data_IF_272359418255
#
_entry.id   IF_272359418255
#
_cell.length_a   1.000
_cell.length_b   1.000
_cell.length_c   1.000
_cell.angle_alpha   90.00
_cell.angle_beta   90.00
_cell.angle_gamma   90.00
#
_symmetry.space_group_name_H-M   'P 1'
#
loop_
_entity.id
_entity.type
_entity.pdbx_description
1 polymer ?
#
# COMPACT_ATOMS: atom_id res chain seq x y z
N UNK A 1 33.31 29.30 -8.33
CA UNK A 1 32.50 27.61 -8.27
C UNK A 1 32.33 27.41 -10.13
N UNK A 2 32.83 25.79 -10.42
CA UNK A 2 32.49 25.02 -11.31
C UNK A 2 31.11 25.09 -11.84
N UNK A 3 30.49 25.29 -13.50
CA UNK A 3 29.49 24.93 -14.02
C UNK A 3 29.31 23.42 -13.40
N UNK A 4 27.76 23.34 -12.75
CA UNK A 4 26.98 21.72 -11.71
C UNK A 4 26.06 22.00 -13.04
N UNK A 5 25.36 20.05 -13.53
CA UNK A 5 24.74 20.40 -13.73
C UNK A 5 23.09 20.65 -13.18
N UNK A 6 21.87 21.22 -12.88
CA UNK A 6 21.14 21.34 -12.21
C UNK A 6 20.65 19.91 -11.77
N UNK A 7 20.68 18.85 -12.48
CA UNK A 7 19.60 17.67 -11.93
C UNK A 7 21.42 16.32 -12.23
N UNK A 8 21.05 15.31 -11.37
CA UNK A 8 22.03 14.12 -11.42
C UNK A 8 21.71 13.36 -12.55
N UNK A 9 23.36 13.08 -12.80
CA UNK A 9 23.77 12.93 -14.38
C UNK A 9 22.72 11.79 -14.82
N UNK A 10 22.27 10.31 -13.83
CA UNK A 10 21.07 9.61 -14.22
C UNK A 10 19.78 9.87 -14.45
N UNK A 11 19.45 11.15 -14.12
CA UNK A 11 17.97 11.72 -14.44
C UNK A 11 18.14 12.28 -16.10
N UNK A 12 18.86 12.92 -16.27
CA UNK A 12 19.62 13.04 -17.64
C UNK A 12 19.65 11.67 -18.87
N UNK A 13 20.26 10.49 -18.45
CA UNK A 13 20.23 9.09 -18.83
C UNK A 13 18.78 8.52 -18.88
N UNK A 14 18.10 8.29 -17.56
CA UNK A 14 16.79 7.55 -17.90
C UNK A 14 15.92 8.56 -18.79
N UNK A 15 15.66 10.18 -18.36
CA UNK A 15 14.61 11.08 -19.30
C UNK A 15 14.99 10.30 -21.20
N UNK A 16 16.48 10.34 -21.35
CA UNK A 16 16.65 10.21 -22.57
C UNK A 16 16.06 8.87 -22.74
N UNK A 17 16.46 7.49 -22.10
CA UNK A 17 16.27 5.97 -22.34
C UNK A 17 15.01 5.68 -22.05
N UNK A 18 14.24 6.71 -21.93
CA UNK A 18 12.26 5.88 -21.80
C UNK A 18 12.22 5.78 -22.98
N UNK A 19 11.26 4.67 -22.96
CA UNK A 19 10.27 3.86 -24.14
C UNK A 19 9.64 5.17 -24.97
N UNK A 20 9.69 5.44 -26.41
CA UNK A 20 8.42 6.23 -26.92
C UNK A 20 7.80 5.14 -27.70
N UNK A 21 6.42 5.91 -27.88
CA UNK A 21 5.52 5.20 -28.93
C UNK A 21 4.41 4.81 -27.98
N UNK A 22 3.36 4.86 -29.05
CA UNK A 22 1.77 4.14 -28.61
C UNK A 22 1.64 3.28 -27.13
N UNK A 23 2.44 2.18 -27.27
CA UNK A 23 2.61 1.27 -26.15
C UNK A 23 3.70 0.92 -25.93
N UNK A 24 4.40 1.23 -24.44
CA UNK A 24 5.54 0.33 -24.13
C UNK A 24 5.43 -0.80 -24.63
N UNK A 25 6.43 -1.63 -25.46
CA UNK A 25 6.74 -3.07 -25.43
C UNK A 25 7.31 -3.99 -23.98
N UNK A 26 6.92 -4.93 -23.72
CA UNK A 26 7.77 -5.91 -22.46
C UNK A 26 9.35 -5.69 -22.39
N UNK A 27 9.68 -5.78 -23.56
CA UNK A 27 10.70 -6.07 -23.73
C UNK A 27 11.40 -4.21 -23.51
N UNK A 28 10.93 -2.95 -24.08
CA UNK A 28 11.81 -2.00 -23.89
C UNK A 28 11.55 -1.34 -22.47
N UNK A 29 10.39 -2.01 -22.27
CA UNK A 29 9.90 -1.72 -20.36
C UNK A 29 11.06 -2.46 -19.48
N UNK A 30 11.38 -3.77 -19.60
CA UNK A 30 12.77 -4.36 -18.77
C UNK A 30 14.15 -3.67 -19.13
N UNK A 31 14.35 -3.44 -20.24
CA UNK A 31 15.82 -3.41 -20.97
C UNK A 31 16.28 -1.33 -20.17
N UNK A 32 14.93 -0.73 -20.05
CA UNK A 32 14.58 0.42 -19.55
C UNK A 32 14.91 0.12 -17.82
N UNK A 33 14.74 -0.75 -17.27
CA UNK A 33 14.25 -1.17 -15.89
C UNK A 33 15.66 -1.40 -15.30
N UNK A 34 16.18 -2.67 -16.28
CA UNK A 34 17.73 -2.66 -15.98
C UNK A 34 18.38 -1.64 -16.29
N UNK A 35 18.66 -0.78 -16.86
CA UNK A 35 19.32 0.67 -16.98
C UNK A 35 18.83 0.91 -15.78
N UNK A 36 17.65 1.25 -14.85
CA UNK A 36 17.99 2.23 -13.61
C UNK A 36 18.60 1.06 -12.93
N UNK A 37 18.70 -0.20 -12.56
CA UNK A 37 18.86 -0.76 -11.70
C UNK A 37 20.85 -0.98 -11.59
N UNK A 38 21.17 -0.64 -12.87
CA UNK A 38 22.59 -0.45 -13.39
C UNK A 38 23.01 1.00 -12.60
N UNK A 39 22.05 2.16 -12.78
CA UNK A 39 22.12 3.40 -12.41
C UNK A 39 22.07 3.41 -11.07
N UNK A 40 21.16 2.71 -9.92
CA UNK A 40 20.98 2.33 -9.02
C UNK A 40 22.17 2.15 -7.92
N UNK A 41 22.99 1.20 -8.41
CA UNK A 41 24.54 1.09 -8.04
C UNK A 41 24.93 2.01 -7.59
N UNK A 42 24.98 3.19 -8.28
CA UNK A 42 25.46 4.75 -7.95
C UNK A 42 24.72 5.84 -6.50
N UNK A 43 23.95 5.08 -6.53
CA UNK A 43 22.81 5.86 -5.66
C UNK A 43 21.86 4.91 -4.72
N UNK A 44 22.24 4.21 -3.37
CA UNK A 44 21.58 3.60 -2.54
C UNK A 44 20.07 3.87 -2.06
N UNK A 45 19.45 5.12 -1.94
CA UNK A 45 18.46 5.34 -1.46
C UNK A 45 17.38 5.30 -2.34
N UNK A 46 17.15 4.51 -3.39
CA UNK A 46 16.20 4.08 -4.24
C UNK A 46 15.74 5.32 -5.30
N UNK A 47 16.31 5.95 -4.77
CA UNK A 47 15.47 7.09 -5.64
C UNK A 47 15.69 6.93 -7.42
N UNK A 48 16.79 6.33 -7.93
CA UNK A 48 16.59 6.09 -8.94
C UNK A 48 15.52 5.41 -9.87
N UNK A 49 15.50 4.14 -9.47
CA UNK A 49 14.46 3.48 -9.24
C UNK A 49 12.94 3.43 -9.11
N UNK A 50 12.97 4.59 -8.26
CA UNK A 50 11.59 4.94 -7.69
C UNK A 50 11.46 6.23 -9.17
N UNK A 51 12.11 6.98 -9.71
CA UNK A 51 12.14 7.83 -10.56
C UNK A 51 11.60 6.71 -11.86
N UNK A 52 12.78 5.67 -12.12
CA UNK A 52 12.14 4.76 -13.07
C UNK A 52 10.93 4.60 -13.60
N UNK A 53 10.86 3.67 -12.78
CA UNK A 53 9.49 3.17 -12.16
C UNK A 53 8.40 3.85 -12.50
N UNK A 54 8.58 4.90 -11.62
CA UNK A 54 7.35 5.87 -12.12
C UNK A 54 7.01 6.96 -13.33
N UNK A 55 7.98 6.96 -14.17
CA UNK A 55 7.90 7.64 -15.67
C UNK A 55 7.36 6.25 -15.93
N UNK A 56 7.80 4.98 -15.89
CA UNK A 56 6.90 3.79 -16.52
C UNK A 56 5.47 3.52 -16.30
N UNK A 57 5.37 3.64 -15.58
CA UNK A 57 3.87 3.17 -14.81
C UNK A 57 3.02 4.44 -15.39
N UNK A 58 3.29 5.81 -16.03
CA UNK A 58 2.91 6.78 -16.54
C UNK A 58 2.10 6.59 -17.87
N UNK A 59 3.79 5.71 -18.68
CA UNK A 59 3.22 5.27 -20.14
C UNK A 59 1.96 4.37 -20.37
N UNK A 60 1.76 4.26 -21.52
CA UNK A 60 0.57 3.15 -21.92
C UNK A 60 1.89 2.10 -22.37
N UNK A 61 1.28 0.97 -20.92
CA UNK A 61 1.93 -0.56 -21.42
C UNK A 61 1.27 -0.57 -22.44
N UNK A 62 2.10 -1.82 -23.13
CA UNK A 62 1.06 -2.75 -23.69
C UNK A 62 0.59 -4.00 -22.84
N UNK A 63 -0.11 -5.37 -23.11
CA UNK A 63 -0.74 -5.87 -22.59
C UNK A 63 0.33 -6.64 -21.86
N UNK A 64 1.24 -7.11 -22.52
CA UNK A 64 2.24 -8.31 -21.78
C UNK A 64 3.75 -7.38 -20.65
N UNK A 65 3.35 -6.09 -21.42
CA UNK A 65 4.50 -5.13 -19.99
C UNK A 65 4.06 -5.00 -19.18
N UNK A 66 2.87 -4.94 -18.82
CA UNK A 66 1.81 -4.40 -17.01
C UNK A 66 2.98 -6.00 -16.71
N UNK A 67 2.05 -7.21 -16.36
CA UNK A 67 2.52 -8.20 -15.99
C UNK A 67 4.22 -8.22 -15.84
N UNK A 68 5.13 -8.10 -16.90
CA UNK A 68 6.84 -8.13 -17.07
C UNK A 68 7.23 -6.97 -15.90
N UNK A 69 6.31 -5.84 -16.10
CA UNK A 69 7.32 -4.87 -15.33
C UNK A 69 6.66 -5.09 -13.55
N UNK A 70 5.47 -5.13 -13.46
CA UNK A 70 4.95 -5.64 -12.07
C UNK A 70 5.97 -6.59 -11.59
N UNK A 71 6.06 -7.97 -12.00
CA UNK A 71 7.28 -8.81 -11.56
C UNK A 71 8.61 -8.53 -11.59
N UNK A 72 9.01 -7.43 -12.21
CA UNK A 72 10.31 -6.62 -11.96
C UNK A 72 10.19 -5.89 -10.57
N UNK A 73 9.17 -5.33 -10.61
CA UNK A 73 9.22 -4.18 -9.40
C UNK A 73 9.07 -4.97 -7.81
N UNK A 74 8.15 -5.77 -7.97
CA UNK A 74 8.15 -6.38 -7.28
C UNK A 74 8.88 -7.35 -6.54
N UNK A 75 10.16 -7.66 -7.56
CA UNK A 75 11.15 -8.81 -6.93
C UNK A 75 11.93 -7.20 -6.38
N UNK A 76 12.17 -6.14 -7.24
CA UNK A 76 12.73 -4.79 -6.46
C UNK A 76 12.49 -4.47 -5.25
N UNK A 77 11.20 -4.20 -5.03
CA UNK A 77 10.41 -4.15 -3.90
C UNK A 77 10.86 -4.49 -2.53
N UNK A 78 11.10 -5.77 -2.53
CA UNK A 78 11.72 -6.71 -1.65
C UNK A 78 12.93 -5.90 -0.30
N UNK A 79 13.64 -5.36 -1.94
CA UNK A 79 14.89 -5.15 -1.15
C UNK A 79 14.96 -3.28 -1.30
N UNK A 80 14.05 -2.68 -2.37
CA UNK A 80 13.74 -0.97 -2.08
C UNK A 80 12.32 -0.59 -1.84
N UNK A 81 11.93 -1.19 -0.88
CA UNK A 81 10.58 -1.02 -0.52
C UNK A 81 9.17 0.30 -0.78
N UNK A 82 10.73 1.49 -1.14
CA UNK A 82 10.08 2.86 -1.96
C UNK A 82 9.64 2.78 -3.04
N UNK A 83 9.47 1.77 -3.73
CA UNK A 83 8.72 1.07 -5.25
C UNK A 83 7.15 0.72 -4.93
N UNK A 84 6.83 0.25 -3.69
CA UNK A 84 5.57 -0.22 -3.05
C UNK A 84 4.28 0.54 -3.36
N UNK A 85 4.94 1.89 -3.17
CA UNK A 85 3.67 2.99 -3.49
C UNK A 85 3.24 3.10 -4.92
N UNK A 86 3.95 2.69 -6.00
CA UNK A 86 3.93 2.87 -7.04
C UNK A 86 3.47 1.49 -8.13
N UNK A 87 3.34 0.42 -7.14
CA UNK A 87 2.34 -1.09 -7.63
C UNK A 87 1.40 -0.99 -8.21
N UNK A 88 0.62 0.40 -7.35
CA UNK A 88 -1.31 -0.13 -7.39
C UNK A 88 -1.62 -0.19 -8.70
N UNK A 89 -1.04 0.86 -9.52
CA UNK A 89 -1.56 0.96 -11.12
C UNK A 89 -1.39 -0.39 -11.98
N UNK A 90 -0.56 -0.88 -11.37
CA UNK A 90 0.44 -2.43 -11.94
C UNK A 90 -0.66 -3.42 -11.23
N UNK A 91 -0.81 -3.71 -10.59
CA UNK A 91 -1.65 -4.64 -9.70
C UNK A 91 -3.13 -4.46 -10.62
N UNK A 92 -3.85 -3.54 -10.75
CA UNK A 92 -4.90 -3.21 -11.01
C UNK A 92 -4.70 -3.72 -12.69
N UNK A 93 -3.85 -3.33 -13.59
CA UNK A 93 -3.83 -3.13 -15.16
C UNK A 93 -3.61 -5.02 -15.43
N UNK A 94 -2.61 -5.89 -14.44
CA UNK A 94 -2.92 -7.16 -14.37
C UNK A 94 -4.17 -8.65 -13.44
N UNK A 95 -5.00 -6.98 -13.01
CA UNK A 95 -5.97 -8.31 -12.80
C UNK A 95 -6.78 -8.88 -13.89
N UNK A 96 -6.77 -10.26 -13.87
CA UNK A 96 -7.07 -11.02 -15.08
C UNK A 96 -8.33 -11.48 -14.40
N UNK A 97 -9.94 -11.34 -14.89
CA UNK A 97 -10.86 -11.76 -14.71
C UNK A 97 -11.35 -11.78 -13.50
N UNK A 98 -10.63 -10.26 -12.82
CA UNK A 98 -10.97 -10.06 -11.62
C UNK A 98 -9.96 -10.99 -10.33
N UNK A 99 -9.18 -11.97 -10.70
CA UNK A 99 -8.49 -12.66 -9.99
C UNK A 99 -7.15 -11.94 -9.49
N UNK A 100 -6.93 -11.88 -8.59
CA UNK A 100 -5.42 -11.48 -8.46
C UNK A 100 -4.48 -12.20 -8.18
N UNK A 101 -3.21 -12.27 -8.79
CA UNK A 101 -2.29 -13.34 -8.93
C UNK A 101 -1.24 -13.71 -7.99
N UNK A 102 -1.03 -12.34 -7.44
CA UNK A 102 0.54 -12.12 -6.82
C UNK A 102 0.27 -11.94 -5.17
N UNK A 103 -0.64 -13.11 -4.99
CA UNK A 103 -1.08 -13.25 -3.52
C UNK A 103 0.24 -13.84 -2.40
N UNK A 104 0.92 -14.97 -2.77
CA UNK A 104 2.10 -15.05 -2.10
C UNK A 104 3.37 -14.15 -2.27
N UNK A 105 3.47 -13.36 -3.70
CA UNK A 105 4.61 -12.51 -2.85
C UNK A 105 4.01 -11.42 -2.27
N UNK A 106 2.84 -10.66 -2.23
CA UNK A 106 2.48 -9.94 -1.41
C UNK A 106 2.25 -10.39 0.17
N UNK A 107 2.14 -12.04 0.52
CA UNK A 107 2.62 -12.27 1.90
C UNK A 107 3.81 -11.77 2.23
N UNK A 108 4.79 -12.70 1.67
CA UNK A 108 5.96 -12.84 1.74
C UNK A 108 6.61 -11.44 1.67
N UNK A 109 5.94 -10.59 1.02
CA UNK A 109 6.41 -8.81 1.22
C UNK A 109 6.22 -8.18 2.63
N UNK A 110 4.92 -8.20 2.92
CA UNK A 110 4.19 -8.08 4.00
C UNK A 110 5.50 -8.71 5.64
N UNK A 111 5.17 -9.95 5.45
CA UNK A 111 6.12 -10.97 6.09
C UNK A 111 7.49 -10.15 6.50
N UNK A 112 8.20 -10.61 5.37
CA UNK A 112 9.78 -10.05 5.75
C UNK A 112 9.72 -8.41 5.84
N UNK A 113 8.59 -7.33 5.87
CA UNK A 113 8.68 -6.26 6.09
C UNK A 113 8.17 -5.84 7.75
N UNK A 114 7.36 -6.74 7.89
CA UNK A 114 7.04 -6.58 9.62
C UNK A 114 8.08 -7.34 10.54
N UNK A 115 8.82 -8.44 9.97
CA UNK A 115 10.17 -8.96 10.65
C UNK A 115 11.36 -8.22 10.61
N UNK A 116 11.51 -7.34 9.67
CA UNK A 116 12.34 -5.99 9.54
C UNK A 116 12.13 -4.64 10.13
N UNK A 117 10.99 -4.97 10.46
CA UNK A 117 10.59 -3.29 11.03
C UNK A 117 10.11 -2.36 10.45
N UNK A 118 10.10 -2.33 8.75
CA UNK A 118 10.05 -1.66 7.85
C UNK A 118 8.42 -0.99 8.01
N UNK A 119 8.22 -0.16 8.79
CA UNK A 119 6.83 0.71 8.81
C UNK A 119 6.01 1.10 7.84
N UNK A 120 6.66 1.85 7.04
CA UNK A 120 6.32 2.25 5.50
C UNK A 120 5.73 1.03 4.38
N UNK A 121 6.84 0.00 4.58
CA UNK A 121 6.99 -1.03 3.39
C UNK A 121 5.71 -2.18 3.82
N UNK A 122 5.46 -2.39 5.38
CA UNK A 122 4.66 -2.93 5.95
C UNK A 122 3.15 -2.48 5.86
N UNK A 123 2.82 -1.34 5.71
CA UNK A 123 1.79 -0.65 5.51
C UNK A 123 1.56 -0.58 4.52
N UNK A 124 1.82 -0.70 3.33
CA UNK A 124 1.71 -0.67 1.62
C UNK A 124 1.46 -1.87 1.12
N UNK A 125 2.49 -2.88 2.19
CA UNK A 125 1.65 -4.70 1.64
C UNK A 125 0.55 -4.65 2.62
N UNK A 126 0.37 -4.45 3.60
CA UNK A 126 -1.08 -4.73 4.36
C UNK A 126 -2.63 -3.96 3.41
N UNK A 127 -1.92 -2.66 3.28
CA UNK A 127 -2.73 -1.91 2.32
C UNK A 127 -3.49 -2.97 1.19
N UNK A 128 -2.25 -3.25 0.29
CA UNK A 128 -2.80 -3.69 -1.08
C UNK A 128 -2.91 -5.36 -0.54
N UNK A 129 -3.27 -6.05 0.13
CA UNK A 129 -3.70 -7.05 1.03
C UNK A 129 -5.42 -6.68 1.39
N UNK A 130 -5.24 -5.71 1.91
CA UNK A 130 -6.93 -5.46 2.01
C UNK A 130 -7.47 -4.82 1.13
N UNK A 131 -6.70 -4.36 0.11
CA UNK A 131 -7.65 -3.76 -1.26
C UNK A 131 -8.05 -4.87 -2.47
N UNK A 132 -6.70 -5.56 -2.18
CA UNK A 132 -7.21 -6.99 -3.10
C UNK A 132 -7.66 -7.97 -2.77
N UNK A 133 -8.04 -8.17 -1.24
CA UNK A 133 -8.90 -9.30 -0.53
C UNK A 133 -7.90 -10.12 -0.24
N UNK A 134 -6.84 -10.35 -0.12
CA UNK A 134 -5.37 -11.07 -0.04
C UNK A 134 -5.73 -11.23 1.43
N UNK A 135 -5.94 -12.78 2.25
CA UNK A 135 -5.45 -12.79 3.62
C UNK A 135 -4.50 -12.30 4.37
N UNK A 136 -4.44 -11.80 5.52
CA UNK A 136 -3.30 -11.51 6.78
C UNK A 136 -3.10 -12.65 7.31
N UNK A 137 -1.56 -13.47 7.47
CA UNK A 137 -1.57 -14.85 7.38
C UNK A 137 -1.48 -14.37 9.29
N UNK A 138 -1.83 -15.75 10.44
CA UNK A 138 -1.74 -15.14 11.68
C UNK A 138 -0.22 -14.49 12.24
N UNK A 139 0.61 -14.94 11.60
CA UNK A 139 1.88 -15.10 11.70
C UNK A 139 2.62 -13.75 11.64
N UNK A 140 1.93 -13.20 10.29
CA UNK A 140 2.09 -11.73 9.96
C UNK A 140 1.34 -10.99 10.58
N UNK A 141 0.57 -11.54 11.23
CA UNK A 141 -0.80 -10.52 12.42
C UNK A 141 -0.34 -10.37 13.50
N UNK A 142 0.69 -11.19 14.13
CA UNK A 142 1.11 -11.38 15.42
C UNK A 142 2.85 -10.45 14.97
N UNK A 143 3.42 -10.88 14.05
CA UNK A 143 4.19 -9.96 13.77
C UNK A 143 4.18 -8.26 13.34
N UNK A 144 2.83 -7.94 13.08
CA UNK A 144 2.56 -6.55 12.91
C UNK A 144 2.04 -5.91 13.90
N UNK A 145 1.68 -6.73 15.45
CA UNK A 145 1.35 -6.66 16.98
C UNK A 145 2.46 -6.09 17.44
N UNK A 146 3.72 -7.15 17.20
CA UNK A 146 4.83 -6.62 17.83
C UNK A 146 5.37 -5.74 17.01
N UNK A 147 5.19 -5.20 16.36
CA UNK A 147 6.21 -3.98 15.54
C UNK A 147 5.58 -2.93 16.35
N UNK A 148 4.60 -2.96 17.05
CA UNK A 148 4.01 -1.55 17.83
C UNK A 148 3.64 -0.20 16.70
N UNK A 149 3.96 -0.35 15.55
CA UNK A 149 3.47 0.50 14.42
C UNK A 149 1.83 0.63 14.63
N UNK A 150 1.45 2.55 14.25
CA UNK A 150 0.34 2.56 14.53
C UNK A 150 -0.90 2.21 13.42
N UNK A 151 0.14 2.65 11.78
CA UNK A 151 -0.45 2.59 10.38
C UNK A 151 -0.78 0.90 10.21
N UNK A 152 0.50 0.09 10.48
CA UNK A 152 -0.02 -1.26 10.54
C UNK A 152 -1.08 -2.00 11.31
N UNK A 153 -0.94 -1.39 12.68
CA UNK A 153 -2.35 -2.07 13.34
C UNK A 153 -3.41 -1.67 13.03
N UNK A 154 -3.38 -0.76 12.78
CA UNK A 154 -4.90 0.05 11.53
C UNK A 154 -5.50 -0.64 11.12
N UNK A 155 -4.43 -0.95 9.37
CA UNK A 155 -4.30 -1.83 8.67
C UNK A 155 -4.63 -3.29 8.93
N UNK A 156 -4.43 -3.64 9.97
CA UNK A 156 -4.75 -5.10 10.53
C UNK A 156 -5.68 -5.13 10.94
N UNK A 157 -6.74 -3.95 11.86
CA UNK A 157 -8.00 -3.84 12.22
C UNK A 157 -8.95 -3.80 11.29
N UNK A 158 -8.74 -3.10 10.26
CA UNK A 158 -8.99 -3.06 9.30
C UNK A 158 -9.29 -3.93 7.89
N UNK A 159 -9.05 -4.85 8.37
CA UNK A 159 -8.60 -6.21 7.32
C UNK A 159 -9.77 -7.05 7.44
N UNK A 160 -10.77 -6.68 8.62
CA UNK A 160 -12.07 -7.35 9.04
C UNK A 160 -12.40 -8.69 9.48
N UNK A 161 -11.11 -9.31 9.65
CA UNK A 161 -10.98 -10.63 10.42
C UNK A 161 -11.18 -10.43 11.83
N UNK A 162 -12.27 -11.31 12.30
CA UNK A 162 -12.57 -11.14 14.08
C UNK A 162 -11.23 -11.31 15.20
N UNK A 163 -10.59 -12.41 14.52
CA UNK A 163 -9.30 -12.77 15.30
C UNK A 163 -8.41 -11.92 14.78
N UNK A 164 -8.17 -11.48 14.26
CA UNK A 164 -7.17 -9.57 13.85
C UNK A 164 -7.54 -8.71 14.72
N UNK A 165 -8.74 -8.31 14.38
CA UNK A 165 -9.46 -7.21 15.11
C UNK A 165 -9.43 -7.44 16.43
N UNK A 166 -8.89 -8.31 17.45
CA UNK A 166 -9.58 -9.10 18.46
C UNK A 166 -7.77 -8.85 19.12
N UNK A 167 -6.94 -8.89 18.44
CA UNK A 167 -5.44 -9.14 18.61
C UNK A 167 -5.54 -7.53 18.71
N UNK A 168 -6.08 -6.70 17.94
CA UNK A 168 -5.65 -5.25 17.76
C UNK A 168 -6.41 -4.37 18.99
N UNK A 169 -7.03 -4.64 19.39
CA UNK A 169 -8.46 -4.39 20.39
C UNK A 169 -7.38 -4.41 21.62
N UNK A 170 -7.16 -5.61 21.84
CA UNK A 170 -6.01 -6.48 23.17
C UNK A 170 -5.05 -5.68 23.34
N UNK A 171 -4.05 -5.00 22.74
CA UNK A 171 -2.93 -4.51 22.56
C UNK A 171 -3.33 -3.04 22.72
N UNK A 172 -4.61 -2.32 22.04
CA UNK A 172 -4.46 -0.82 22.69
C UNK A 172 -5.43 -0.54 23.91
N UNK A 173 -6.32 -2.03 24.50
CA UNK A 173 -6.66 -2.11 25.80
C UNK A 173 -5.42 -2.24 26.53
N UNK A 174 -4.40 -2.26 26.56
CA UNK A 174 -3.20 -2.83 27.62
C UNK A 174 -2.39 -1.65 27.36
N UNK A 175 -2.67 -0.31 26.50
CA UNK A 175 -1.57 0.87 26.84
C UNK A 175 -1.74 1.16 28.33
N UNK A 176 -0.91 2.32 28.23
CA UNK A 176 -0.89 2.79 29.95
C UNK A 176 -1.66 4.43 29.43
N UNK A 177 -2.82 4.88 30.17
CA UNK A 177 -3.65 5.57 29.94
C UNK A 177 -3.28 6.52 30.52
N UNK A 178 -2.13 6.72 31.51
CA UNK A 178 -1.53 7.56 32.03
C UNK A 178 -0.23 7.82 31.19
N UNK A 179 0.53 7.37 30.25
CA UNK A 179 1.56 7.80 29.41
C UNK A 179 0.57 8.57 27.61
N UNK A 180 0.47 9.60 28.32
CA UNK A 180 0.00 10.78 27.13
C UNK A 180 0.60 10.54 25.72
N UNK A 181 1.65 10.56 25.81
CA UNK A 181 2.54 10.18 24.79
C UNK A 181 2.92 9.42 24.30
N UNK A 182 2.36 8.10 24.50
CA UNK A 182 2.69 6.73 24.42
C UNK A 182 1.30 6.52 23.87
N UNK A 183 0.47 7.25 24.13
CA UNK A 183 -1.43 7.00 23.59
C UNK A 183 -0.99 7.90 22.31
N UNK A 184 -0.85 9.45 22.30
CA UNK A 184 -0.74 10.30 21.48
C UNK A 184 -0.12 9.07 20.22
N UNK A 185 0.77 8.57 19.75
CA UNK A 185 1.58 7.96 18.81
C UNK A 185 0.23 6.59 18.07
N UNK A 186 -0.43 6.60 19.24
CA UNK A 186 -1.37 5.39 18.47
C UNK A 186 -3.05 6.10 17.95
N UNK A 187 -3.23 7.64 18.14
CA UNK A 187 -4.22 8.46 18.41
C UNK A 187 -5.42 8.28 17.02
N UNK A 188 -4.60 7.75 16.03
CA UNK A 188 -5.34 7.51 14.57
C UNK A 188 -6.22 6.45 14.65
N UNK A 189 -5.41 4.99 15.57
CA UNK A 189 -5.88 4.08 15.49
C UNK A 189 -7.01 3.94 16.60
N UNK A 190 -6.69 4.19 17.72
CA UNK A 190 -7.47 4.54 18.92
C UNK A 190 -8.91 5.48 18.54
N UNK A 191 -8.84 6.24 17.52
CA UNK A 191 -10.06 6.77 17.20
C UNK A 191 -10.72 6.42 16.05
N UNK A 192 -10.23 5.33 15.46
CA UNK A 192 -10.93 4.43 14.58
C UNK A 192 -11.45 3.53 15.62
N UNK A 193 -10.97 3.11 16.46
CA UNK A 193 -11.36 2.17 17.39
C UNK A 193 -12.80 2.62 18.17
N UNK A 194 -12.35 3.63 18.64
CA UNK A 194 -13.56 4.73 19.06
C UNK A 194 -14.68 4.85 18.26
N UNK A 195 -15.04 5.09 17.44
CA UNK A 195 -15.60 5.38 16.18
C UNK A 195 -16.38 4.25 15.83
N UNK A 196 -15.71 2.78 15.79
CA UNK A 196 -16.55 1.80 15.41
C UNK A 196 -17.32 1.32 16.54
N UNK A 197 -16.82 1.73 18.05
CA UNK A 197 -17.45 1.70 19.56
C UNK A 197 -16.38 0.18 20.45
N UNK A 198 -15.28 0.04 19.46
CA UNK A 198 -15.02 -1.20 20.31
C UNK A 198 -13.99 -0.99 21.27
N UNK A 199 -13.75 0.39 21.50
CA UNK A 199 -13.09 0.82 22.62
C UNK A 199 -13.93 2.52 23.49
N UNK A 200 -14.19 2.43 24.38
CA UNK A 200 -14.23 4.18 24.93
C UNK A 200 -12.58 4.43 24.94
N UNK A 201 -12.98 6.24 24.95
CA UNK A 201 -12.28 7.26 24.80
C UNK A 201 -10.92 6.81 25.65
N UNK A 202 -9.81 7.21 25.19
CA UNK A 202 -8.84 6.61 26.21
C UNK A 202 -8.10 8.04 27.10
N UNK A 203 -8.52 9.06 26.90
CA UNK A 203 -8.30 10.40 27.10
C UNK A 203 -9.41 10.64 28.22
N UNK A 204 -8.54 10.92 29.79
CA UNK A 204 -9.76 10.69 30.44
C UNK A 204 -10.57 12.32 30.94
N UNK A 205 -9.69 13.65 30.40
CA UNK A 205 -9.92 14.73 30.52
C UNK A 205 -9.89 15.43 29.73
N UNK A 206 -10.43 14.86 28.74
CA UNK A 206 -10.63 15.42 27.06
C UNK A 206 -11.82 14.85 26.09
N UNK A 207 -12.35 15.69 25.71
CA UNK A 207 -13.33 15.30 24.62
C UNK A 207 -13.27 15.58 22.82
N UNK A 208 -12.08 15.09 22.72
CA UNK A 208 -11.54 15.42 21.56
C UNK A 208 -12.11 14.23 20.64
N UNK A 209 -12.22 12.94 21.11
CA UNK A 209 -12.33 11.50 19.68
C UNK A 209 -14.64 12.05 19.57
N UNK A 210 -15.09 11.90 21.20
CA UNK A 210 -16.16 13.04 21.07
C UNK A 210 -17.18 13.87 20.19
N UNK A 211 -16.11 15.24 20.17
CA UNK A 211 -16.43 16.00 19.38
C UNK A 211 -15.89 15.44 17.74
N UNK A 212 -14.53 14.81 17.65
CA UNK A 212 -14.22 14.50 15.79
C UNK A 212 -15.65 13.75 15.78
N UNK A 213 -16.09 13.12 16.67
CA UNK A 213 -17.41 11.88 15.91
C UNK A 213 -18.55 12.42 15.34
N UNK A 214 -18.57 13.51 16.56
CA UNK A 214 -20.21 13.84 16.85
C UNK A 214 -20.18 15.08 15.39
N UNK A 215 -18.67 16.06 14.90
CA UNK A 215 -18.68 16.26 13.63
C UNK A 215 -18.81 15.45 11.97
N UNK A 216 -18.78 14.30 12.61
CA UNK A 216 -18.62 13.41 11.42
C UNK A 216 -17.40 12.91 11.02
N UNK A 217 -15.93 13.27 11.64
CA UNK A 217 -14.91 13.07 11.49
C UNK A 217 -14.83 11.46 11.14
N UNK A 218 -14.00 11.09 9.82
CA UNK A 218 -13.41 9.82 9.56
C UNK A 218 -12.08 9.82 8.40
N UNK A 219 -11.16 9.59 9.41
CA UNK A 219 -9.77 9.92 8.80
C UNK A 219 -9.81 8.14 8.01
N UNK A 220 -10.34 7.20 7.90
CA UNK A 220 -10.47 6.07 7.09
C UNK A 220 -11.47 6.12 6.20
N UNK A 221 -11.76 5.82 4.80
CA UNK A 221 -12.84 5.39 4.06
C UNK A 221 -13.19 3.96 4.30
N UNK A 222 -14.05 2.84 4.89
CA UNK A 222 -13.96 2.48 4.71
C UNK A 222 -13.70 1.31 3.04
N UNK A 223 -12.17 0.88 3.47
CA UNK A 223 -12.16 -0.18 2.25
C UNK A 223 -12.77 -0.78 1.84
N UNK A 224 -13.66 -0.58 0.57
CA UNK A 224 -14.59 -1.62 -0.52
C UNK A 224 -13.27 -2.40 -1.19
N UNK A 225 -13.00 -3.35 -0.80
CA UNK A 225 -12.41 -4.87 -1.97
C UNK A 225 -12.72 -4.04 -3.55
N UNK A 226 -11.81 -4.17 -3.82
CA UNK A 226 -12.33 -3.95 -5.28
C UNK A 226 -12.87 -5.12 -5.47
N UNK A 227 -13.98 -5.04 -6.30
CA UNK A 227 -15.28 -6.12 -6.78
C UNK A 227 -14.90 -7.09 -6.99
N UNK A 228 -14.94 -8.28 -6.81
CA UNK A 228 -14.96 -9.52 -7.50
C UNK A 228 -15.46 -9.31 -8.76
N UNK A 229 -15.48 -10.21 -9.77
CA UNK A 229 -15.72 -10.27 -11.34
C UNK A 229 -17.37 -11.30 -11.11
N UNK A 230 -18.17 -10.36 -10.29
CA UNK A 230 -19.57 -10.56 -10.04
C UNK A 230 -20.55 -9.67 -9.31
N UNK A 231 -19.71 -9.02 -9.00
CA UNK A 231 -20.93 -7.79 -8.22
C UNK A 231 -21.01 -6.80 -9.74
N UNK A 232 -20.79 -6.96 -10.36
CA UNK A 232 -21.57 -6.05 -11.47
C UNK A 232 -23.13 -6.53 -11.84
N UNK A 233 -23.85 -5.91 -10.92
CA UNK A 233 -25.25 -6.18 -10.92
C UNK A 233 -25.72 -6.58 -12.91
N UNK A 234 -26.17 -7.66 -12.46
CA UNK A 234 -26.71 -8.46 -13.89
C UNK A 234 -27.63 -6.89 -14.75
N UNK A 235 -27.10 -6.68 -15.81
CA UNK A 235 -27.50 -5.93 -16.73
C UNK A 235 -28.63 -6.75 -17.23
N UNK A 236 -29.85 -6.48 -17.11
CA UNK A 236 -30.91 -6.96 -17.90
C UNK A 236 -31.48 -5.98 -18.67
N UNK A 237 -31.58 -6.43 -19.87
CA UNK A 237 -31.56 -5.62 -21.44
C UNK A 237 -32.87 -5.36 -21.30
N UNK A 238 -33.42 -4.85 -20.49
CA UNK A 238 -34.88 -4.89 -20.72
C UNK A 238 -35.28 -3.77 -19.19
N UNK A 239 -36.38 -2.97 -19.86
CA UNK A 239 -37.01 -2.29 -19.31
C UNK A 239 -37.23 -0.66 -18.94
N UNK A 240 -37.57 0.02 -19.65
CA UNK A 240 -37.91 1.63 -19.74
C UNK A 240 -38.11 2.19 -17.92
N UNK A 241 -38.81 3.30 -17.90
CA UNK A 241 -38.83 4.38 -17.05
C UNK A 241 -39.41 4.15 -15.90
N UNK A 242 -38.72 5.81 -15.32
CA UNK A 242 -38.99 6.82 -14.52
C UNK A 242 -40.15 6.54 -13.11
N UNK A 243 -39.61 6.88 -12.42
CA UNK A 243 -40.22 7.64 -11.31
C UNK A 243 -39.29 7.25 -10.22
#
# INVERSE_FOLDING_TARGET
PLPRALAADWVAELSLAMPKGDAVSAYDAVNYLNLAVRLAELSPDGSVLKYALKGLVRQKLGFMADADVLRYALNLSFHQPVLLPLLEKLFESTMFLGMFRYKEELKKLAFENARLRRSDALSWALYYQNRFAVPIDDGCADSVVASRDCIPLLLLYLSGEAKHRTRVINFATALDTTDLYSLDQYWLLLYQLFLDGAISSPYPDEDAFEILASEGVSFVNSMKPVAAFGDWGVWSPDGDSLL
#
